data_IF_791161350985
#
_entry.id   IF_791161350985
#
_cell.length_a   1.000
_cell.length_b   1.000
_cell.length_c   1.000
_cell.angle_alpha   90.00
_cell.angle_beta   90.00
_cell.angle_gamma   90.00
#
_symmetry.space_group_name_H-M   'P 1'
#
loop_
_entity.id
_entity.type
_entity.pdbx_description
1 polymer ?
#
# COMPACT_ATOMS: atom_id res chain seq x y z
N UNK A 1 64.76 14.08 -16.67
CA UNK A 1 64.54 14.46 -15.86
C UNK A 1 64.57 15.77 -15.33
N UNK A 2 64.31 16.66 -13.80
CA UNK A 2 63.01 16.51 -13.64
C UNK A 2 61.84 18.12 -13.79
N UNK A 3 61.36 18.22 -12.92
CA UNK A 3 60.42 17.76 -11.77
C UNK A 3 59.32 17.79 -11.89
N UNK A 4 58.21 16.82 -11.12
CA UNK A 4 56.48 17.88 -10.51
C UNK A 4 56.83 18.87 -10.21
N UNK A 5 55.85 20.05 -9.95
CA UNK A 5 55.35 19.92 -8.69
C UNK A 5 53.85 20.31 -8.95
N UNK A 6 52.81 19.74 -8.44
CA UNK A 6 51.45 19.94 -8.33
C UNK A 6 51.11 20.89 -6.83
N UNK A 7 50.49 21.98 -7.31
CA UNK A 7 49.61 22.45 -6.19
C UNK A 7 48.54 22.75 -6.17
N UNK A 8 47.57 22.22 -6.43
CA UNK A 8 46.54 22.00 -6.26
C UNK A 8 45.84 21.63 -4.69
N UNK A 9 45.25 22.55 -3.89
CA UNK A 9 44.66 22.59 -2.48
C UNK A 9 43.98 23.81 -2.19
N UNK A 10 42.99 24.75 -2.24
CA UNK A 10 42.16 25.42 -1.60
C UNK A 10 40.73 24.85 -1.68
N UNK A 11 40.26 23.91 -0.34
CA UNK A 11 39.23 23.64 0.14
C UNK A 11 38.88 23.72 1.16
N UNK A 12 38.26 25.07 1.56
CA UNK A 12 37.55 25.82 3.24
C UNK A 12 37.16 24.76 3.80
N UNK A 13 37.19 25.01 4.52
CA UNK A 13 36.60 24.00 6.34
C UNK A 13 35.10 23.66 6.55
N UNK A 14 35.29 21.95 6.72
CA UNK A 14 34.08 21.90 6.43
C UNK A 14 34.27 20.03 7.53
N UNK A 15 35.14 19.95 8.45
CA UNK A 15 35.19 18.92 9.00
C UNK A 15 34.45 18.80 10.32
N UNK A 16 33.40 18.30 10.17
CA UNK A 16 32.52 17.41 11.52
C UNK A 16 32.67 15.91 11.19
N UNK A 17 33.64 14.98 11.59
CA UNK A 17 33.97 13.92 11.98
C UNK A 17 33.44 13.91 13.32
N UNK A 18 32.04 13.19 14.20
CA UNK A 18 32.42 12.53 15.21
C UNK A 18 33.14 11.21 14.96
N UNK A 19 33.51 11.01 16.09
CA UNK A 19 34.20 9.25 16.36
C UNK A 19 33.26 9.14 17.14
N UNK A 20 32.52 7.91 17.40
CA UNK A 20 31.28 7.20 18.47
C UNK A 20 32.44 6.05 18.23
N UNK A 21 33.55 6.38 19.85
CA UNK A 21 33.33 4.75 20.40
C UNK A 21 32.46 4.87 21.51
N UNK A 22 31.76 3.12 21.34
CA UNK A 22 31.15 3.04 23.08
C UNK A 22 30.07 2.12 22.16
N UNK A 23 30.05 0.47 22.69
CA UNK A 23 29.84 -0.57 23.12
C UNK A 23 28.31 -0.96 22.36
N UNK A 24 28.47 -2.29 21.55
CA UNK A 24 26.87 -2.64 21.34
C UNK A 24 26.17 -3.00 22.55
N UNK A 25 24.99 -2.58 23.40
CA UNK A 25 23.98 -3.56 23.93
C UNK A 25 22.53 -3.36 23.93
N UNK A 26 21.91 -3.73 23.15
CA UNK A 26 20.61 -4.06 23.48
C UNK A 26 18.94 -2.90 23.53
N UNK A 27 18.66 -2.49 22.76
CA UNK A 27 17.60 -2.93 23.48
C UNK A 27 16.36 -1.65 22.21
N UNK A 28 15.23 -1.85 22.13
CA UNK A 28 13.95 -1.19 21.67
C UNK A 28 13.40 -0.09 22.03
N UNK A 29 13.14 0.83 20.80
CA UNK A 29 12.89 2.25 21.16
C UNK A 29 11.49 2.02 20.76
N UNK A 30 10.83 2.38 21.22
CA UNK A 30 9.44 2.95 21.41
C UNK A 30 9.26 4.19 20.78
N UNK A 31 8.55 4.98 20.14
CA UNK A 31 8.67 6.11 19.38
C UNK A 31 6.83 6.51 20.45
N UNK A 32 7.39 7.57 21.44
CA UNK A 32 6.67 8.62 22.19
C UNK A 32 6.62 9.99 22.57
N UNK A 33 6.14 11.22 21.72
CA UNK A 33 6.12 11.85 21.66
C UNK A 33 6.66 13.08 22.61
N UNK A 34 7.88 14.06 22.20
CA UNK A 34 8.35 14.25 23.16
C UNK A 34 7.63 15.53 23.71
N UNK A 35 6.27 16.21 24.59
CA UNK A 35 6.29 17.69 24.87
C UNK A 35 7.56 18.06 25.94
N UNK A 36 8.04 19.12 25.56
CA UNK A 36 9.19 19.98 26.01
C UNK A 36 8.03 20.92 26.91
N UNK A 37 8.48 20.52 28.17
CA UNK A 37 8.21 21.28 29.70
C UNK A 37 9.49 21.45 30.13
N UNK A 38 9.39 22.69 31.01
CA UNK A 38 10.84 23.34 31.67
C UNK A 38 11.50 22.48 32.81
N UNK A 39 12.30 23.05 32.83
CA UNK A 39 13.29 22.19 34.12
C UNK A 39 13.77 23.43 35.22
N UNK A 40 13.53 23.13 36.12
CA UNK A 40 13.97 23.76 37.63
C UNK A 40 13.41 22.64 39.04
N UNK A 41 15.03 21.80 39.38
CA UNK A 41 15.01 21.84 41.11
C UNK A 41 14.74 20.54 41.21
N UNK A 42 15.72 19.02 40.97
CA UNK A 42 16.85 18.81 42.64
C UNK A 42 15.94 18.37 43.70
N UNK A 43 15.50 17.04 44.05
CA UNK A 43 16.49 15.94 44.85
C UNK A 43 16.09 14.62 45.20
N UNK A 44 16.85 13.99 45.80
CA UNK A 44 17.02 12.37 45.83
C UNK A 44 16.45 11.90 47.31
N UNK A 45 15.22 10.78 46.64
CA UNK A 45 15.17 9.66 48.17
C UNK A 45 14.01 8.49 47.07
N UNK A 46 13.55 7.54 47.97
CA UNK A 46 14.59 6.35 48.15
C UNK A 46 13.98 4.95 48.02
N UNK A 47 14.22 3.84 48.16
CA UNK A 47 14.03 2.32 48.35
C UNK A 47 13.71 1.78 47.51
N UNK A 48 14.23 0.75 47.21
CA UNK A 48 14.06 -0.43 46.65
C UNK A 48 12.57 -1.17 46.89
N UNK A 49 11.68 -1.41 46.00
CA UNK A 49 10.48 -2.34 45.81
C UNK A 49 10.83 -3.58 45.00
N UNK A 50 10.41 -4.86 45.40
CA UNK A 50 10.54 -5.74 44.93
C UNK A 50 9.41 -6.18 43.89
N UNK A 51 10.23 -7.16 42.49
CA UNK A 51 9.31 -6.52 41.58
C UNK A 51 8.42 -8.20 41.71
N UNK A 52 7.24 -7.95 41.83
CA UNK A 52 5.81 -9.44 41.82
C UNK A 52 5.61 -9.36 39.83
N UNK A 53 5.63 -10.74 39.37
CA UNK A 53 5.14 -10.85 38.05
C UNK A 53 3.44 -11.17 38.70
N UNK A 54 2.74 -10.51 37.63
CA UNK A 54 1.09 -10.78 37.48
C UNK A 54 1.47 -11.40 36.23
N UNK A 55 1.51 -12.71 35.63
CA UNK A 55 0.32 -13.65 34.97
C UNK A 55 -0.17 -13.19 33.63
N UNK A 56 0.10 -13.36 33.15
CA UNK A 56 -0.44 -14.00 31.51
C UNK A 56 -2.28 -13.84 31.71
N UNK A 57 -2.80 -12.50 31.59
CA UNK A 57 -4.25 -12.11 31.08
C UNK A 57 -4.61 -12.49 29.74
N UNK A 58 -5.59 -13.43 29.04
CA UNK A 58 -6.05 -13.14 27.65
C UNK A 58 -6.41 -12.33 27.08
N UNK A 59 -5.99 -11.62 26.09
CA UNK A 59 -5.96 -11.27 24.67
C UNK A 59 -7.52 -11.90 24.51
N UNK A 60 -8.83 -10.98 24.33
CA UNK A 60 -9.79 -11.33 24.48
C UNK A 60 -10.09 -11.03 22.57
N UNK A 61 -9.98 -11.78 21.61
CA UNK A 61 -10.57 -11.14 20.49
C UNK A 61 -11.66 -11.05 19.93
N UNK A 62 -12.19 -9.42 20.16
CA UNK A 62 -13.28 -9.06 19.80
C UNK A 62 -13.33 -9.26 18.46
N UNK A 63 -14.43 -10.17 17.74
CA UNK A 63 -14.93 -10.32 16.42
C UNK A 63 -15.98 -9.85 16.41
N UNK A 64 -15.59 -8.15 15.77
CA UNK A 64 -17.09 -7.63 15.44
C UNK A 64 -17.13 -6.17 16.26
N UNK A 65 -16.04 -5.29 15.06
CA UNK A 65 -16.31 -4.07 15.15
C UNK A 65 -16.91 -3.73 13.72
N UNK A 66 -18.24 -3.32 13.82
CA UNK A 66 -19.14 -2.54 13.17
C UNK A 66 -18.39 -1.12 13.16
N UNK A 67 -17.55 -1.34 12.26
CA UNK A 67 -17.37 -0.07 11.90
C UNK A 67 -18.13 0.63 10.89
N UNK A 68 -19.71 1.48 11.39
CA UNK A 68 -19.96 2.49 11.28
C UNK A 68 -18.64 4.10 10.30
N UNK A 69 -19.15 3.42 9.09
CA UNK A 69 -18.19 4.72 8.28
C UNK A 69 -16.75 4.24 7.04
N UNK A 70 -16.92 2.59 7.35
CA UNK A 70 -15.76 1.55 6.39
C UNK A 70 -16.15 2.18 5.17
N UNK A 71 -15.33 2.49 3.94
CA UNK A 71 -15.24 2.28 2.55
C UNK A 71 -14.72 1.07 2.13
N UNK A 72 -15.32 1.07 1.06
CA UNK A 72 -14.68 -0.52 -0.18
C UNK A 72 -13.30 0.46 -0.47
N UNK A 73 -12.25 -0.28 -0.19
CA UNK A 73 -10.70 0.32 -0.79
C UNK A 73 -10.30 -0.71 -1.65
N UNK A 74 -10.41 -0.69 -3.02
CA UNK A 74 -10.33 -1.33 -4.32
C UNK A 74 -8.57 -1.21 -4.71
N UNK A 75 -8.04 -1.96 -4.74
CA UNK A 75 -6.39 -1.78 -5.19
C UNK A 75 -6.55 -1.50 -6.74
N UNK A 76 -5.69 -0.84 -6.94
CA UNK A 76 -6.02 -0.01 -8.84
C UNK A 76 -4.75 -1.39 -8.98
N UNK A 77 -4.47 -2.27 -10.05
CA UNK A 77 -3.19 -3.00 -10.40
C UNK A 77 -3.11 -1.98 -11.81
N UNK A 78 -1.58 -1.67 -12.54
CA UNK A 78 -1.84 -1.27 -13.46
C UNK A 78 -0.20 -1.24 -13.57
N UNK A 79 0.33 -1.31 -15.22
CA UNK A 79 1.66 -0.73 -15.69
C UNK A 79 1.30 0.61 -15.36
N UNK A 80 2.52 0.74 -15.53
CA UNK A 80 3.30 2.71 -15.32
C UNK A 80 2.37 3.07 -16.97
N UNK A 81 2.92 2.58 -18.09
CA UNK A 81 2.07 3.32 -19.17
C UNK A 81 0.82 2.96 -19.10
N UNK A 82 -0.03 2.98 -18.44
CA UNK A 82 -1.96 2.98 -18.03
C UNK A 82 -2.07 3.91 -17.62
N UNK A 83 -1.11 4.18 -16.28
CA UNK A 83 -1.83 5.52 -15.54
C UNK A 83 -3.05 6.60 -15.92
N UNK A 84 -2.72 7.51 -17.30
CA UNK A 84 -3.53 8.36 -17.61
C UNK A 84 -4.84 7.60 -17.47
N UNK A 85 -5.36 6.38 -18.09
CA UNK A 85 -6.37 5.41 -17.96
C UNK A 85 -7.09 5.33 -16.61
N UNK A 86 -6.28 4.71 -15.96
CA UNK A 86 -6.22 4.58 -14.67
C UNK A 86 -6.42 5.99 -13.80
N UNK A 87 -6.28 6.80 -14.04
CA UNK A 87 -6.20 8.37 -12.96
C UNK A 87 -7.98 8.78 -13.10
N UNK A 88 -8.02 8.94 -15.16
CA UNK A 88 -9.43 9.07 -15.20
C UNK A 88 -10.41 7.90 -14.34
N UNK A 89 -10.08 6.39 -14.40
CA UNK A 89 -11.10 5.65 -13.98
C UNK A 89 -11.19 5.64 -12.34
N UNK A 90 -9.84 6.42 -11.80
CA UNK A 90 -9.83 6.52 -10.14
C UNK A 90 -10.82 7.64 -9.49
N UNK A 91 -10.78 8.54 -10.60
CA UNK A 91 -11.75 9.87 -9.97
C UNK A 91 -13.59 9.45 -10.74
N UNK A 92 -13.30 8.56 -11.51
CA UNK A 92 -14.77 8.17 -11.56
C UNK A 92 -15.16 7.34 -10.17
N UNK A 93 -14.08 5.81 -10.05
CA UNK A 93 -14.19 5.38 -8.82
C UNK A 93 -14.41 6.29 -7.57
N UNK A 94 -13.80 7.26 -7.21
CA UNK A 94 -13.79 8.40 -5.93
C UNK A 94 -15.19 9.26 -5.79
N UNK A 95 -16.02 9.59 -7.05
CA UNK A 95 -17.38 9.69 -7.36
C UNK A 95 -18.54 8.82 -6.62
N UNK A 96 -18.38 7.64 -6.11
CA UNK A 96 -18.87 6.83 -5.34
C UNK A 96 -18.25 7.19 -3.92
N UNK A 97 -19.26 7.34 -2.69
CA UNK A 97 -19.10 7.90 -1.17
C UNK A 97 -18.49 6.78 -0.74
N UNK A 98 -18.75 5.76 -1.08
CA UNK A 98 -18.51 4.47 -0.24
C UNK A 98 -17.38 3.77 -0.24
N UNK A 99 -16.44 4.51 -1.40
CA UNK A 99 -15.37 3.87 -1.89
C UNK A 99 -14.12 4.37 -2.19
N UNK A 100 -13.29 4.07 -1.70
CA UNK A 100 -11.39 4.88 -1.24
C UNK A 100 -10.61 4.09 -1.85
N UNK A 101 -10.35 3.96 -3.33
CA UNK A 101 -9.41 3.36 -3.80
C UNK A 101 -8.16 3.47 -4.04
N UNK A 102 -7.26 2.28 -3.50
CA UNK A 102 -5.91 3.08 -3.00
C UNK A 102 -4.69 2.96 -4.23
N UNK A 103 -4.36 3.87 -4.76
CA UNK A 103 -3.48 4.11 -6.13
C UNK A 103 -2.15 4.81 -5.92
N UNK A 104 -1.17 3.80 -5.96
CA UNK A 104 0.30 3.87 -5.58
C UNK A 104 1.18 5.49 -5.76
N UNK A 105 0.29 6.24 -7.08
CA UNK A 105 0.91 7.73 -7.23
C UNK A 105 0.88 8.68 -6.35
N UNK A 106 -0.59 8.55 -5.46
CA UNK A 106 -0.97 9.47 -4.71
C UNK A 106 -0.35 8.61 -3.24
N UNK A 107 -0.75 7.39 -2.97
CA UNK A 107 -0.76 6.63 -1.92
C UNK A 107 0.82 6.29 -1.27
N UNK A 108 1.80 6.68 -2.15
CA UNK A 108 3.12 5.95 -1.62
C UNK A 108 3.85 7.74 -1.20
N UNK A 109 4.26 7.99 -0.50
CA UNK A 109 5.21 8.83 0.31
C UNK A 109 6.51 8.58 0.10
N UNK A 110 7.26 10.00 -0.49
CA UNK A 110 8.83 9.91 -0.93
C UNK A 110 9.68 9.31 0.46
N UNK A 111 10.47 8.42 0.14
CA UNK A 111 11.61 7.76 0.87
C UNK A 111 10.31 5.91 1.48
N UNK A 112 9.72 6.20 1.38
CA UNK A 112 9.10 4.72 1.65
C UNK A 112 9.69 3.87 0.90
N UNK A 113 9.38 2.29 1.01
CA UNK A 113 9.40 1.03 0.13
C UNK A 113 8.85 0.94 -0.28
N UNK A 114 8.53 1.09 -1.91
CA UNK A 114 7.12 0.69 -2.62
C UNK A 114 7.00 -0.52 -2.63
N UNK A 115 7.92 -1.47 -2.86
CA UNK A 115 7.28 -2.89 -2.85
C UNK A 115 6.39 -3.56 -1.40
N UNK A 116 7.17 -2.87 -0.24
CA UNK A 116 6.63 -3.22 0.71
C UNK A 116 5.08 -2.65 1.23
N UNK A 117 4.82 -1.14 0.57
CA UNK A 117 3.59 -0.80 1.00
C UNK A 117 2.69 -1.00 -0.29
N UNK A 118 3.14 -1.67 -1.91
CA UNK A 118 1.92 -2.25 -2.64
C UNK A 118 1.87 -3.71 -1.97
N UNK A 119 2.99 -4.67 -1.48
CA UNK A 119 1.99 -5.55 -1.11
C UNK A 119 1.31 -5.67 0.27
N UNK A 120 1.29 -4.96 1.44
CA UNK A 120 0.58 -4.50 2.40
C UNK A 120 -0.80 -3.95 1.68
N UNK A 121 -0.85 -2.68 0.84
CA UNK A 121 -2.04 -2.53 0.18
C UNK A 121 -3.26 -3.53 -0.27
N UNK A 122 -2.46 -4.41 -1.61
CA UNK A 122 -3.17 -5.86 -1.84
C UNK A 122 -3.55 -6.33 -0.93
N UNK A 123 -3.02 -7.12 0.33
CA UNK A 123 -3.37 -7.58 1.11
C UNK A 123 -4.32 -7.33 1.87
N UNK A 124 -4.68 -5.68 2.23
CA UNK A 124 -5.54 -5.00 3.25
C UNK A 124 -6.64 -4.84 2.14
N UNK A 125 -6.11 -5.11 0.63
CA UNK A 125 -7.66 -4.38 -0.34
C UNK A 125 -8.90 -5.25 -0.11
N UNK A 126 -9.78 -4.94 -0.18
CA UNK A 126 -11.37 -5.34 -0.32
C UNK A 126 -11.40 -6.19 -1.74
N UNK A 127 -10.88 -5.51 -2.81
CA UNK A 127 -10.98 -6.31 -4.02
C UNK A 127 -9.89 -5.50 -4.86
N UNK A 128 -8.88 -6.24 -5.92
CA UNK A 128 -8.32 -5.90 -6.76
C UNK A 128 -9.03 -5.68 -7.71
N UNK A 129 -8.48 -4.15 -8.50
CA UNK A 129 -8.67 -3.75 -9.93
C UNK A 129 -7.48 -3.83 -10.67
N UNK A 130 -8.22 -5.12 -11.32
CA UNK A 130 -6.34 -5.41 -12.71
C UNK A 130 -6.63 -4.74 -14.23
N UNK A 131 -5.83 -3.33 -14.41
CA UNK A 131 -6.17 -3.65 -15.82
C UNK A 131 -4.88 -3.87 -16.89
N UNK A 132 -5.18 -4.51 -17.38
CA UNK A 132 -4.65 -5.17 -18.79
C UNK A 132 -4.74 -4.24 -19.97
N UNK A 133 -3.53 -4.06 -20.26
CA UNK A 133 -3.50 -3.57 -21.93
C UNK A 133 -2.53 -4.35 -22.57
N UNK A 134 -2.39 -4.63 -23.95
CA UNK A 134 -1.91 -5.25 -24.95
C UNK A 134 0.56 -5.11 -24.40
N UNK A 135 0.47 -3.62 -23.77
CA UNK A 135 1.60 -3.27 -23.40
C UNK A 135 1.68 -4.04 -21.95
N UNK A 136 0.59 -4.12 -20.66
CA UNK A 136 0.90 -4.09 -19.50
C UNK A 136 1.30 -6.09 -19.78
N UNK A 137 0.53 -6.66 -20.85
CA UNK A 137 0.62 -8.41 -20.91
C UNK A 137 1.97 -8.73 -21.47
N UNK A 138 2.28 -8.01 -22.19
CA UNK A 138 3.77 -8.05 -22.85
C UNK A 138 4.88 -7.81 -22.01
N UNK A 139 5.23 -6.93 -20.91
CA UNK A 139 6.10 -6.03 -20.28
C UNK A 139 6.80 -7.24 -19.55
N UNK A 140 7.89 -7.46 -19.40
CA UNK A 140 8.17 -7.66 -18.36
C UNK A 140 8.71 -6.57 -16.70
N UNK A 141 8.36 -6.89 -15.62
CA UNK A 141 8.17 -5.83 -14.73
C UNK A 141 7.22 -5.98 -13.23
N UNK A 142 7.01 -5.29 -12.71
CA UNK A 142 6.44 -5.34 -11.01
C UNK A 142 5.00 -6.17 -11.38
N UNK A 143 4.31 -5.23 -12.41
CA UNK A 143 3.02 -5.72 -12.75
C UNK A 143 2.86 -7.15 -12.50
N UNK A 144 3.62 -8.14 -13.17
CA UNK A 144 3.81 -9.63 -12.91
C UNK A 144 3.71 -9.99 -11.48
N UNK A 145 4.38 -9.29 -10.86
CA UNK A 145 4.29 -9.66 -9.28
C UNK A 145 3.28 -8.98 -8.65
N UNK A 146 2.87 -8.06 -8.74
CA UNK A 146 1.64 -7.67 -8.10
C UNK A 146 0.27 -8.46 -8.54
N UNK A 147 0.29 -8.37 -9.84
CA UNK A 147 -0.88 -10.06 -10.45
C UNK A 147 -0.37 -11.26 -9.30
N UNK A 148 0.73 -11.24 -9.01
CA UNK A 148 0.90 -12.81 -8.40
C UNK A 148 0.78 -12.54 -7.16
N UNK A 149 0.29 -11.38 -6.27
CA UNK A 149 -0.05 -11.11 -5.41
C UNK A 149 -1.49 -10.94 -4.94
N UNK A 150 -1.91 -10.31 -6.37
CA UNK A 150 -2.97 -10.04 -5.91
C UNK A 150 -4.20 -11.62 -5.88
N UNK A 151 -3.67 -13.18 -7.13
CA UNK A 151 -3.84 -13.74 -7.20
C UNK A 151 -4.14 -14.62 -6.16
N UNK A 152 -2.70 -14.89 -4.91
CA UNK A 152 -2.50 -15.36 -4.16
C UNK A 152 -3.21 -15.21 -2.67
N UNK A 153 -3.75 -13.61 -2.91
CA UNK A 153 -4.56 -12.91 -1.90
C UNK A 153 -6.06 -13.67 -2.20
N UNK A 154 -6.14 -13.24 -3.15
CA UNK A 154 -7.55 -14.17 -4.07
C UNK A 154 -7.63 -15.46 -3.28
N UNK A 155 -6.80 -16.77 -3.11
CA UNK A 155 -6.37 -17.91 -3.15
C UNK A 155 -7.11 -17.89 -1.66
N UNK A 156 -6.95 -17.16 -0.66
CA UNK A 156 -7.40 -16.72 0.92
C UNK A 156 -8.93 -16.29 1.36
N UNK A 157 -9.41 -16.28 -0.02
CA UNK A 157 -10.81 -15.76 0.18
C UNK A 157 -11.84 -17.05 -0.04
N UNK A 158 -12.78 -16.99 0.64
CA UNK A 158 -13.64 -17.68 0.50
C UNK A 158 -14.32 -18.11 -1.32
N UNK A 159 -14.87 -19.05 -2.00
CA UNK A 159 -15.20 -19.12 -3.17
C UNK A 159 -16.49 -18.52 -3.36
N UNK A 160 -16.24 -18.17 -4.74
CA UNK A 160 -16.96 -16.93 -5.16
C UNK A 160 -17.01 -15.73 -4.72
N UNK A 161 -16.15 -15.49 -3.76
CA UNK A 161 -15.72 -14.01 -3.78
C UNK A 161 -15.32 -13.15 -4.32
N UNK A 162 -15.91 -11.62 -5.28
CA UNK A 162 -15.34 -11.47 -5.79
C UNK A 162 -14.36 -10.38 -5.51
N UNK A 163 -13.35 -10.69 -5.28
CA UNK A 163 -11.90 -10.16 -4.81
C UNK A 163 -10.79 -9.86 -6.27
N UNK A 164 -10.86 -10.38 -7.96
CA UNK A 164 -10.26 -10.09 -8.66
C UNK A 164 -11.22 -9.20 -9.74
N UNK A 165 -10.35 -8.42 -10.44
CA UNK A 165 -11.63 -7.67 -11.65
C UNK A 165 -10.94 -7.41 -12.36
N UNK A 166 -10.42 -8.22 -13.09
CA UNK A 166 -10.36 -7.82 -14.50
C UNK A 166 -10.33 -6.93 -15.74
N UNK A 167 -9.99 -5.77 -15.99
CA UNK A 167 -10.27 -4.89 -16.86
C UNK A 167 -9.75 -4.76 -17.80
N UNK A 168 -9.91 -4.79 -19.51
CA UNK A 168 -9.09 -4.43 -20.90
C UNK A 168 -9.29 -2.83 -20.94
N UNK A 169 -8.35 -2.09 -21.55
CA UNK A 169 -7.81 -1.00 -21.61
C UNK A 169 -7.79 -1.14 -23.07
N UNK A 170 -7.52 -2.03 -23.51
CA UNK A 170 -7.53 -1.92 -25.33
C UNK A 170 -7.67 -3.56 -25.39
N UNK A 171 -7.43 -3.71 -26.98
CA UNK A 171 -7.38 -5.34 -27.63
C UNK A 171 -6.43 -6.10 -27.07
N UNK A 172 -6.32 -7.22 -26.51
CA UNK A 172 -5.03 -7.61 -25.82
C UNK A 172 -5.58 -8.85 -25.50
N UNK A 173 -4.60 -9.88 -24.90
CA UNK A 173 -4.96 -11.11 -24.76
C UNK A 173 -5.02 -11.86 -23.57
N UNK A 174 -5.77 -12.02 -22.90
CA UNK A 174 -6.32 -12.29 -21.09
C UNK A 174 -4.82 -13.42 -20.75
N UNK A 175 -3.89 -12.88 -20.00
CA UNK A 175 -3.09 -13.89 -18.99
C UNK A 175 -3.78 -15.49 -18.79
N UNK A 176 -3.36 -16.33 -18.87
CA UNK A 176 -3.69 -17.68 -18.67
C UNK A 176 -4.59 -17.82 -17.09
N UNK A 177 -3.60 -17.18 -15.90
CA UNK A 177 -3.66 -17.24 -14.85
C UNK A 177 -5.55 -16.19 -14.20
N UNK A 178 -6.20 -15.35 -15.49
CA UNK A 178 -6.84 -14.91 -15.15
C UNK A 178 -7.90 -15.47 -16.38
N UNK A 179 -7.92 -16.59 -17.22
CA UNK A 179 -9.29 -16.80 -17.62
C UNK A 179 -10.29 -17.09 -16.99
N UNK A 180 -9.98 -17.68 -15.51
CA UNK A 180 -11.56 -18.27 -14.61
C UNK A 180 -11.95 -17.21 -14.53
N UNK A 181 -11.31 -15.91 -14.64
CA UNK A 181 -12.24 -14.32 -13.95
C UNK A 181 -12.92 -13.68 -15.12
N UNK A 182 -14.06 -13.24 -14.77
CA UNK A 182 -15.01 -12.59 -16.17
C UNK A 182 -14.41 -11.39 -15.84
N UNK A 183 -13.93 -11.29 -17.00
CA UNK A 183 -13.27 -9.49 -17.12
C UNK A 183 -14.34 -8.48 -18.03
N UNK A 184 -13.93 -6.84 -18.00
CA UNK A 184 -14.60 -6.73 -19.32
C UNK A 184 -13.46 -5.74 -19.73
N UNK A 185 -14.14 -5.04 -21.24
CA UNK A 185 -13.56 -4.15 -21.72
C UNK A 185 -14.39 -3.06 -22.05
N UNK A 186 -13.01 -2.12 -21.55
CA UNK A 186 -13.13 -0.43 -21.33
C UNK A 186 -12.62 0.47 -22.00
N UNK A 187 -12.43 0.30 -23.40
CA UNK A 187 -12.57 0.94 -24.30
C UNK A 187 -13.75 1.21 -25.39
N UNK A 188 -13.35 1.93 -26.32
CA UNK A 188 -14.53 2.14 -27.34
C UNK A 188 -15.20 3.26 -26.84
N UNK A 189 -16.40 3.56 -27.29
CA UNK A 189 -17.00 5.03 -27.44
C UNK A 189 -17.49 5.26 -25.49
N UNK A 190 -17.79 6.26 -25.27
CA UNK A 190 -18.22 6.97 -23.66
C UNK A 190 -19.50 5.90 -23.67
N UNK A 191 -20.57 6.12 -24.07
CA UNK A 191 -21.66 4.95 -24.20
C UNK A 191 -21.09 3.40 -23.06
N UNK A 192 -20.10 3.11 -24.49
CA UNK A 192 -19.50 1.46 -23.86
C UNK A 192 -19.01 1.70 -22.55
N UNK A 193 -17.98 2.50 -22.24
CA UNK A 193 -17.41 2.57 -20.93
C UNK A 193 -18.30 2.97 -19.77
N UNK A 194 -19.44 3.91 -20.13
CA UNK A 194 -20.58 4.15 -19.13
C UNK A 194 -21.40 2.66 -18.93
N UNK A 195 -21.33 1.79 -19.78
CA UNK A 195 -22.13 1.04 -19.25
C UNK A 195 -21.33 -0.38 -18.68
N UNK A 196 -20.09 -0.82 -18.94
CA UNK A 196 -18.79 -0.98 -18.42
C UNK A 196 -18.51 -0.48 -17.09
N UNK A 197 -18.56 0.97 -16.54
CA UNK A 197 -18.71 1.00 -15.63
C UNK A 197 -19.69 0.61 -14.06
N UNK A 198 -20.71 0.98 -15.11
CA UNK A 198 -21.75 0.74 -14.26
C UNK A 198 -21.73 -1.33 -13.64
N UNK A 199 -21.41 -1.98 -15.04
CA UNK A 199 -21.56 -3.09 -14.10
C UNK A 199 -19.94 -3.45 -13.23
N UNK A 200 -18.97 -2.88 -13.52
CA UNK A 200 -17.97 -3.29 -12.51
C UNK A 200 -19.11 -2.51 -10.83
N UNK A 201 -19.46 -1.62 -11.15
CA UNK A 201 -20.17 -1.02 -9.53
C UNK A 201 -21.11 -1.84 -9.00
N UNK A 202 -21.60 -2.57 -10.16
CA UNK A 202 -22.22 -3.55 -8.93
C UNK A 202 -22.00 -4.51 -8.34
N UNK A 203 -20.80 -4.93 -9.00
CA UNK A 203 -19.94 -6.23 -8.75
C UNK A 203 -19.18 -5.27 -6.99
N UNK A 204 -18.72 -4.10 -7.41
CA UNK A 204 -18.27 -3.79 -5.78
C UNK A 204 -18.92 -3.38 -5.13
N UNK A 205 -20.11 -2.74 -5.44
CA UNK A 205 -21.63 -3.22 -4.48
C UNK A 205 -21.84 -4.27 -3.57
N UNK A 206 -21.72 -5.59 -4.61
CA UNK A 206 -22.34 -7.06 -3.97
C UNK A 206 -20.75 -7.07 -3.04
N UNK A 207 -19.35 -6.89 -3.30
CA UNK A 207 -18.48 -6.89 -2.30
C UNK A 207 -18.75 -6.35 -0.94
N UNK A 208 -18.91 -5.16 -1.48
CA UNK A 208 -19.21 -4.27 -0.34
C UNK A 208 -20.34 -4.90 0.56
N UNK A 209 -21.59 -5.07 0.31
CA UNK A 209 -22.30 -5.54 0.74
C UNK A 209 -21.62 -7.09 1.79
N UNK A 210 -21.04 -8.06 1.32
CA UNK A 210 -20.22 -9.21 1.91
C UNK A 210 -19.30 -8.77 2.76
N UNK A 211 -19.00 -7.58 2.70
CA UNK A 211 -17.97 -7.05 4.14
C UNK A 211 -19.20 -6.28 4.68
N UNK A 212 -20.36 -5.87 4.50
CA UNK A 212 -21.06 -4.41 6.09
C UNK A 212 -21.10 -3.21 5.56
N UNK A 213 -20.00 -3.52 4.62
CA UNK A 213 -20.06 -1.36 4.13
C UNK A 213 -21.49 -1.15 3.05
N UNK A 214 -21.73 -0.11 3.79
CA UNK A 214 -22.68 0.66 3.09
C UNK A 214 -22.96 1.58 1.71
N UNK A 215 -23.51 1.20 1.01
CA UNK A 215 -23.78 1.52 -0.41
C UNK A 215 -24.69 2.71 -0.87
#
# INVERSE_FOLDING_TARGET
MPSNDKDENNITAGDNSIIVNGDLNNTTIVNSTIIIGDNSRLTPSESSKKIEKPSASAVQIVVGSETAGSKLIPFLCYSKENSTDVREFRERLKAETWVDPWFDEEDILPGAKWEDLVTEAVHNSHAVIIFLSSFAVRTEGFFHVELKHALDSAAEKPDGTIFIIPIRLDACDVPERLQPYQYVDYFGDAEHKDRVYTSLIKALKVRARDLGIKV
#
